data_IF_721692881686
#
_entry.id   IF_721692881686
#
_cell.length_a   1.000
_cell.length_b   1.000
_cell.length_c   1.000
_cell.angle_alpha   90.00
_cell.angle_beta   90.00
_cell.angle_gamma   90.00
#
_symmetry.space_group_name_H-M   'P 1'
#
loop_
_entity.id
_entity.type
_entity.pdbx_description
1 polymer ?
#
# COMPACT_ATOMS: atom_id res chain seq x y z
N UNK A 1 5.16 18.90 -9.88
CA UNK A 1 5.54 18.55 -8.34
C UNK A 1 4.69 18.54 -7.15
N UNK A 2 3.91 19.85 -7.46
CA UNK A 2 3.03 19.98 -5.83
C UNK A 2 1.63 18.57 -6.15
N UNK A 3 1.36 18.62 -7.49
CA UNK A 3 -0.14 17.31 -7.22
C UNK A 3 0.99 16.07 -7.20
N UNK A 4 1.80 15.67 -7.37
CA UNK A 4 2.34 13.84 -7.76
C UNK A 4 2.83 13.88 -5.96
N UNK A 5 2.98 14.93 -5.12
CA UNK A 5 3.20 14.44 -3.67
C UNK A 5 1.84 14.62 -3.06
N UNK A 6 0.27 15.27 -3.54
CA UNK A 6 -0.48 14.83 -2.83
C UNK A 6 -1.30 13.44 -3.36
N UNK A 7 -0.91 13.32 -4.55
CA UNK A 7 -1.00 11.68 -5.05
C UNK A 7 -0.37 10.43 -4.13
N UNK A 8 1.35 10.76 -4.35
CA UNK A 8 1.80 9.77 -2.95
C UNK A 8 1.28 9.96 -1.56
N UNK A 9 0.73 10.95 -1.16
CA UNK A 9 -0.21 11.02 0.07
C UNK A 9 -1.26 10.90 -0.07
N UNK A 10 -1.85 10.83 -0.88
CA UNK A 10 -3.66 10.34 -0.53
C UNK A 10 -3.77 8.79 -0.85
N UNK A 11 -2.32 7.90 -1.66
CA UNK A 11 -2.66 6.78 -1.99
C UNK A 11 -1.74 6.00 -0.72
N UNK A 12 -0.72 6.63 -0.18
CA UNK A 12 -0.25 6.19 0.98
C UNK A 12 -1.61 6.30 1.80
N UNK A 13 -2.46 7.66 2.46
CA UNK A 13 -3.30 7.34 3.35
C UNK A 13 -4.70 6.04 2.80
N UNK A 14 -4.54 5.63 1.47
CA UNK A 14 -5.61 4.60 1.20
C UNK A 14 -4.82 3.34 1.75
N UNK A 15 -3.41 3.25 1.53
CA UNK A 15 -2.70 1.67 1.71
C UNK A 15 -3.08 1.83 3.71
N UNK A 16 -2.94 2.95 4.45
CA UNK A 16 -3.37 2.68 5.70
C UNK A 16 -4.70 2.35 6.26
N UNK A 17 -5.86 3.33 5.05
CA UNK A 17 -7.03 2.74 5.44
C UNK A 17 -7.46 1.24 5.57
N UNK A 18 -6.70 0.51 3.91
CA UNK A 18 -6.94 -0.95 3.86
C UNK A 18 -6.21 -1.36 4.77
N UNK A 19 -4.92 -1.34 5.61
CA UNK A 19 -4.46 -2.00 6.59
C UNK A 19 -5.19 -1.90 7.65
N UNK A 20 -5.79 -0.88 8.40
CA UNK A 20 -7.09 -0.76 9.28
C UNK A 20 -8.11 -1.88 9.17
N UNK A 21 -8.52 -1.96 7.74
CA UNK A 21 -9.86 -2.45 7.59
C UNK A 21 -9.56 -4.08 7.42
N UNK A 22 -8.79 -4.58 7.35
CA UNK A 22 -7.56 -5.65 7.81
C UNK A 22 -7.50 -6.01 8.99
N UNK A 23 -7.23 -4.99 9.81
CA UNK A 23 -7.04 -5.41 11.25
C UNK A 23 -8.51 -5.88 11.52
N UNK A 24 -9.76 -4.64 11.09
CA UNK A 24 -10.63 -5.06 11.99
C UNK A 24 -11.72 -6.32 11.72
N UNK A 25 -11.56 -6.66 10.31
CA UNK A 25 -12.02 -8.12 9.43
C UNK A 25 -11.25 -9.41 10.05
N UNK A 26 -10.03 -9.10 10.73
CA UNK A 26 -9.06 -10.28 11.10
C UNK A 26 -9.57 -10.36 12.70
N UNK A 27 -9.82 -9.61 13.20
CA UNK A 27 -10.15 -9.60 14.85
C UNK A 27 -11.18 -10.14 14.95
N UNK A 28 -12.23 -10.55 14.48
CA UNK A 28 -13.10 -11.47 14.79
C UNK A 28 -13.15 -13.00 14.29
N UNK A 29 -11.81 -13.30 13.81
CA UNK A 29 -11.83 -14.63 13.27
C UNK A 29 -11.05 -15.59 14.46
N UNK A 30 -11.04 -17.14 14.84
CA UNK A 30 -11.00 -18.16 15.25
C UNK A 30 -10.44 -18.75 14.27
N UNK A 31 -9.42 -18.66 13.39
CA UNK A 31 -8.46 -18.97 12.64
C UNK A 31 -7.22 -19.51 13.13
N UNK A 32 -6.77 -20.59 13.30
CA UNK A 32 -5.58 -20.71 13.77
C UNK A 32 -4.40 -20.01 14.19
N UNK A 33 -4.52 -19.78 12.34
CA UNK A 33 -3.34 -18.84 11.58
C UNK A 33 -3.40 -16.95 11.28
N UNK A 34 -4.33 -16.83 12.01
CA UNK A 34 -5.27 -15.25 11.95
C UNK A 34 -3.82 -14.30 11.87
N UNK A 35 -3.07 -14.40 12.44
CA UNK A 35 -1.73 -13.54 13.05
C UNK A 35 -0.80 -13.41 11.89
N UNK A 36 -0.59 -14.75 11.05
CA UNK A 36 0.26 -14.86 10.27
C UNK A 36 -0.37 -13.82 8.67
N UNK A 37 -1.64 -14.65 8.63
CA UNK A 37 -2.77 -14.18 7.49
C UNK A 37 -2.48 -12.25 7.85
N UNK A 38 -3.24 -11.96 8.69
CA UNK A 38 -2.76 -10.41 9.00
C UNK A 38 -1.46 -9.92 8.45
N UNK A 39 -0.18 -10.15 9.28
CA UNK A 39 0.84 -10.04 8.68
C UNK A 39 0.91 -9.81 7.08
N UNK A 40 0.61 -11.56 6.62
CA UNK A 40 0.83 -11.30 5.02
C UNK A 40 0.18 -10.68 4.20
N UNK A 41 -1.09 -10.34 4.57
CA UNK A 41 -1.80 -9.67 3.96
C UNK A 41 -1.55 -7.83 3.71
N UNK A 42 -0.89 -7.55 5.22
CA UNK A 42 -0.39 -6.11 5.47
C UNK A 42 1.10 -5.83 4.91
N UNK A 43 1.65 -7.22 4.77
CA UNK A 43 2.77 -7.08 3.84
C UNK A 43 2.60 -6.71 2.53
N UNK A 44 2.03 -7.90 1.57
CA UNK A 44 1.61 -8.10 0.26
C UNK A 44 1.05 -6.45 0.05
N UNK A 45 0.45 -6.13 0.71
CA UNK A 45 -0.51 -4.91 0.39
C UNK A 45 0.65 -3.37 0.48
N UNK A 46 1.81 -3.36 1.45
CA UNK A 46 2.59 -2.59 1.39
C UNK A 46 3.74 -3.10 0.75
N UNK A 47 4.28 -3.95 -0.17
CA UNK A 47 4.81 -4.25 -0.77
C UNK A 47 4.69 -3.90 -2.44
N UNK A 48 3.13 -4.13 -2.64
CA UNK A 48 3.19 -4.00 -3.62
C UNK A 48 2.58 -2.18 -3.61
N UNK A 49 2.11 -1.18 -2.50
CA UNK A 49 2.36 -0.07 -2.45
C UNK A 49 3.86 0.46 -3.15
N UNK A 50 5.16 0.16 -2.30
CA UNK A 50 6.12 0.45 -2.47
C UNK A 50 6.69 0.27 -3.86
N UNK A 51 5.99 -0.46 -4.83
CA UNK A 51 6.39 -1.26 -6.09
C UNK A 51 5.70 0.02 -6.96
N UNK A 52 4.61 0.02 -6.91
CA UNK A 52 3.76 1.27 -7.36
C UNK A 52 4.46 2.43 -7.40
N UNK A 53 4.85 2.93 -6.51
CA UNK A 53 5.03 4.07 -5.61
C UNK A 53 6.42 4.54 -6.39
N UNK A 54 7.64 3.31 -6.84
CA UNK A 54 8.77 3.53 -7.21
C UNK A 54 8.73 3.55 -8.81
N UNK A 55 7.83 2.65 -9.46
CA UNK A 55 6.98 2.63 -10.79
C UNK A 55 6.58 4.42 -11.34
N UNK A 56 5.91 5.03 -10.28
CA UNK A 56 5.40 6.03 -10.30
C UNK A 56 5.84 7.32 -10.03
N UNK A 57 7.08 7.45 -9.53
CA UNK A 57 8.06 8.64 -8.77
C UNK A 57 9.13 8.29 -10.16
N UNK A 58 9.51 6.84 -10.84
CA UNK A 58 10.24 7.27 -11.82
C UNK A 58 9.35 7.81 -13.22
N UNK A 59 8.40 8.13 -13.44
CA UNK A 59 7.70 8.55 -14.73
C UNK A 59 6.95 10.79 -14.31
N UNK A 60 7.62 10.78 -13.22
CA UNK A 60 7.11 12.12 -12.65
C UNK A 60 8.50 13.08 -13.80
N UNK A 61 9.56 12.68 -13.75
CA UNK A 61 10.81 13.45 -14.92
C UNK A 61 11.08 12.19 -15.45
N UNK A 62 10.96 11.51 -16.45
CA UNK A 62 11.76 10.55 -17.32
C UNK A 62 12.71 10.96 -17.75
N UNK A 63 13.76 10.61 -17.51
CA UNK A 63 15.30 10.66 -18.00
C UNK A 63 15.55 10.39 -19.90
N UNK A 64 14.48 9.56 -20.08
CA UNK A 64 14.69 9.48 -21.64
C UNK A 64 12.56 9.39 -22.16
N UNK A 65 12.38 10.15 -22.90
CA UNK A 65 10.78 9.93 -23.83
C UNK A 65 10.92 8.48 -24.24
N UNK A 66 10.11 8.01 -24.47
CA UNK A 66 10.07 7.16 -25.69
C UNK A 66 9.82 6.92 -26.85
#
# INVERSE_FOLDING_TARGET
MKYDAWILLGSLAFVFLLSAIIMVLTKGQTVNNKHEIRIGMIGALMFGYIAWACVYMSQIKPFVSP
#
